data_IF_594120427295
#
_entry.id   IF_594120427295
#
_cell.length_a   1.000
_cell.length_b   1.000
_cell.length_c   1.000
_cell.angle_alpha   90.00
_cell.angle_beta   90.00
_cell.angle_gamma   90.00
#
_symmetry.space_group_name_H-M   'P 1'
#
loop_
_entity.id
_entity.type
_entity.pdbx_description
1 polymer ?
#
# COMPACT_ATOMS: atom_id res chain seq x y z
N UNK A 1 16.26 -43.53 44.34
CA UNK A 1 16.76 -44.22 43.12
C UNK A 1 15.20 -44.35 42.64
N UNK A 2 15.04 -44.15 41.33
CA UNK A 2 15.60 -44.42 40.00
C UNK A 2 14.70 -44.12 39.02
N UNK A 3 14.90 -43.25 38.07
CA UNK A 3 14.79 -43.73 36.77
C UNK A 3 14.18 -44.41 35.85
N UNK A 4 13.19 -44.18 34.87
CA UNK A 4 13.11 -44.53 33.62
C UNK A 4 12.26 -43.66 32.43
N UNK A 5 13.16 -43.11 31.89
CA UNK A 5 12.64 -41.72 31.01
C UNK A 5 11.55 -42.49 29.67
N UNK A 6 10.91 -41.60 29.08
CA UNK A 6 10.68 -41.68 27.81
C UNK A 6 10.67 -40.32 26.94
N UNK A 7 11.46 -40.38 25.72
CA UNK A 7 12.32 -39.36 25.22
C UNK A 7 10.80 -38.93 23.92
N UNK A 8 10.35 -37.15 23.57
CA UNK A 8 9.05 -37.10 22.39
C UNK A 8 10.27 -37.44 21.42
N UNK A 9 9.82 -37.69 20.08
CA UNK A 9 10.35 -37.93 19.07
C UNK A 9 9.21 -36.33 17.92
N UNK A 10 10.12 -35.61 17.74
CA UNK A 10 9.29 -34.82 16.58
C UNK A 10 9.69 -35.39 14.97
N UNK A 11 8.29 -35.33 14.80
CA UNK A 11 8.59 -36.01 13.05
C UNK A 11 8.79 -34.18 12.46
N UNK A 12 9.73 -34.49 11.49
CA UNK A 12 9.57 -33.33 10.37
C UNK A 12 8.48 -33.61 9.29
N UNK A 13 7.80 -32.78 9.10
CA UNK A 13 7.69 -32.72 7.76
C UNK A 13 8.24 -32.07 6.51
N UNK A 14 8.50 -32.39 5.79
CA UNK A 14 9.75 -32.03 5.06
C UNK A 14 8.65 -31.37 3.71
N UNK A 15 7.10 -31.94 3.81
CA UNK A 15 6.50 -32.33 2.17
C UNK A 15 5.71 -30.73 1.71
N UNK A 16 5.67 -29.82 2.66
CA UNK A 16 5.09 -28.55 2.53
C UNK A 16 5.72 -27.44 1.59
N UNK A 17 6.84 -27.42 1.91
CA UNK A 17 7.71 -26.19 1.80
C UNK A 17 8.14 -26.58 -0.21
N UNK A 18 7.59 -27.86 -0.93
CA UNK A 18 8.39 -28.07 -2.53
C UNK A 18 7.06 -27.77 -2.88
N UNK A 19 5.73 -27.78 -2.52
CA UNK A 19 4.45 -27.11 -2.81
C UNK A 19 4.04 -25.91 -2.65
N UNK A 20 4.67 -24.79 -1.42
CA UNK A 20 4.66 -23.65 -1.74
C UNK A 20 6.00 -23.01 -2.80
N UNK A 21 7.30 -23.86 -2.84
CA UNK A 21 8.21 -23.32 -4.05
C UNK A 21 7.07 -22.77 -5.30
N UNK A 22 6.93 -24.41 -5.92
CA UNK A 22 5.80 -24.57 -6.60
C UNK A 22 5.00 -23.84 -6.76
N UNK A 23 3.96 -23.52 -6.17
CA UNK A 23 2.66 -22.57 -6.42
C UNK A 23 3.59 -21.07 -6.09
N UNK A 24 4.74 -20.38 -6.00
CA UNK A 24 5.62 -19.35 -6.09
C UNK A 24 5.80 -19.16 -7.47
N UNK A 25 6.48 -20.39 -8.12
CA UNK A 25 7.10 -20.57 -9.50
C UNK A 25 6.45 -20.35 -9.85
N UNK A 26 5.09 -21.28 -10.07
CA UNK A 26 3.58 -21.12 -11.09
C UNK A 26 2.97 -19.84 -10.72
N UNK A 27 3.32 -19.03 -9.99
CA UNK A 27 2.99 -17.63 -9.74
C UNK A 27 3.57 -16.42 -10.62
N UNK A 28 5.02 -16.84 -10.16
CA UNK A 28 6.16 -15.78 -10.52
C UNK A 28 6.23 -15.78 -12.90
N UNK A 29 5.78 -17.06 -12.97
CA UNK A 29 5.79 -17.66 -14.73
C UNK A 29 4.87 -17.25 -15.14
N UNK A 30 3.35 -16.98 -14.25
CA UNK A 30 2.16 -16.70 -14.67
C UNK A 30 1.84 -15.03 -14.50
N UNK A 31 2.91 -14.27 -13.82
CA UNK A 31 2.70 -12.53 -13.48
C UNK A 31 4.15 -12.06 -14.61
N UNK A 32 4.46 -12.72 -14.96
CA UNK A 32 5.47 -12.40 -16.40
C UNK A 32 5.04 -12.52 -17.60
N UNK A 33 4.17 -13.65 -17.56
CA UNK A 33 3.30 -14.46 -18.75
C UNK A 33 1.55 -13.47 -18.51
N UNK A 34 1.55 -12.69 -17.97
CA UNK A 34 0.49 -11.66 -17.74
C UNK A 34 0.78 -10.39 -17.90
N UNK A 35 2.45 -10.30 -17.74
CA UNK A 35 3.06 -8.75 -17.93
C UNK A 35 3.19 -8.20 -19.13
N UNK A 36 3.77 -9.48 -20.11
CA UNK A 36 3.70 -9.41 -21.61
C UNK A 36 2.55 -9.49 -22.50
N UNK A 37 0.99 -10.32 -21.78
CA UNK A 37 -0.12 -10.30 -22.38
C UNK A 37 -0.72 -8.93 -21.86
N UNK A 38 -0.95 -8.11 -20.81
CA UNK A 38 -0.98 -6.73 -20.40
C UNK A 38 -0.37 -5.92 -21.25
N UNK A 39 1.02 -6.04 -21.92
CA UNK A 39 1.50 -5.96 -22.94
C UNK A 39 1.11 -5.34 -24.18
N UNK A 40 0.78 -6.69 -24.48
CA UNK A 40 0.20 -7.60 -26.30
C UNK A 40 -1.21 -6.80 -25.96
N UNK A 41 -2.13 -6.87 -25.12
CA UNK A 41 -3.55 -6.83 -25.42
C UNK A 41 -4.04 -5.15 -24.73
N UNK A 42 -3.00 -4.45 -24.18
CA UNK A 42 -3.93 -3.83 -22.90
C UNK A 42 -3.25 -1.84 -23.46
N UNK A 43 -2.89 -1.69 -24.27
CA UNK A 43 -2.55 -0.09 -24.75
C UNK A 43 -3.71 0.04 -25.51
N UNK A 44 -4.76 -0.42 -26.11
CA UNK A 44 -6.21 0.32 -26.36
C UNK A 44 -7.33 0.54 -25.48
N UNK A 45 -6.93 1.71 -24.84
CA UNK A 45 -7.58 2.71 -23.99
C UNK A 45 -8.42 2.26 -22.82
N UNK A 46 -7.25 2.45 -21.37
CA UNK A 46 -7.24 2.19 -20.40
C UNK A 46 -8.07 3.75 -19.43
N UNK A 47 -8.01 4.52 -20.58
CA UNK A 47 -8.05 5.76 -19.78
C UNK A 47 -9.71 6.20 -19.53
N UNK A 48 -10.47 5.54 -19.98
CA UNK A 48 -12.13 5.60 -20.05
C UNK A 48 -12.58 4.68 -18.41
N UNK A 49 -11.86 3.70 -18.65
CA UNK A 49 -11.84 2.62 -17.55
C UNK A 49 -11.32 3.46 -15.82
N UNK A 50 -9.99 4.37 -16.24
CA UNK A 50 -9.64 5.09 -14.99
C UNK A 50 -10.73 6.44 -14.75
N UNK A 51 -11.03 6.71 -15.63
CA UNK A 51 -11.65 8.04 -15.45
C UNK A 51 -13.09 8.38 -14.93
N UNK A 52 -13.71 6.73 -15.43
CA UNK A 52 -14.88 5.97 -14.35
C UNK A 52 -14.51 6.05 -13.23
N UNK A 53 -13.40 4.94 -12.88
CA UNK A 53 -13.38 4.88 -11.56
C UNK A 53 -13.06 5.85 -10.33
N UNK A 54 -12.40 6.91 -11.23
CA UNK A 54 -11.78 8.05 -10.56
C UNK A 54 -13.54 8.93 -10.07
N UNK A 55 -14.38 9.17 -10.83
CA UNK A 55 -15.40 9.32 -10.98
C UNK A 55 -16.56 9.14 -9.71
N UNK A 56 -16.60 7.00 -9.90
CA UNK A 56 -17.04 6.26 -9.37
C UNK A 56 -16.32 6.82 -7.21
N UNK A 57 -15.46 6.99 -7.31
CA UNK A 57 -14.45 7.08 -6.20
C UNK A 57 -14.75 8.35 -5.34
N UNK A 58 -15.31 9.84 -6.31
CA UNK A 58 -14.89 10.94 -6.25
C UNK A 58 -16.34 11.71 -5.51
N UNK A 59 -17.38 11.46 -4.57
CA UNK A 59 -18.43 11.22 -4.86
C UNK A 59 -18.41 12.17 -3.51
N UNK A 60 -19.71 13.25 -3.74
CA UNK A 60 -19.98 14.44 -3.01
C UNK A 60 -21.40 14.37 -2.78
N UNK A 61 -22.54 14.09 -1.54
CA UNK A 61 -21.71 14.21 -0.46
C UNK A 61 -21.26 12.96 -0.10
N UNK A 62 -20.37 12.62 0.72
CA UNK A 62 -19.82 12.02 1.88
C UNK A 62 -21.05 10.83 2.39
N UNK A 63 -20.76 9.24 2.49
CA UNK A 63 -21.57 8.57 3.09
C UNK A 63 -21.53 9.12 4.72
N UNK A 64 -22.64 8.76 5.56
CA UNK A 64 -22.43 9.13 6.87
C UNK A 64 -21.51 8.79 7.58
N UNK A 65 -21.21 9.59 8.49
CA UNK A 65 -19.95 9.91 9.63
C UNK A 65 -19.79 7.92 10.33
N UNK A 66 -21.41 7.44 10.99
CA UNK A 66 -21.38 6.61 11.07
C UNK A 66 -20.51 5.59 10.20
N UNK A 67 -21.22 5.47 9.32
CA UNK A 67 -20.91 4.24 7.84
C UNK A 67 -19.32 4.29 7.61
N UNK A 68 -18.84 5.34 7.37
CA UNK A 68 -16.98 5.08 7.32
C UNK A 68 -16.47 4.96 8.73
N UNK A 69 -16.84 4.67 10.30
CA UNK A 69 -16.57 4.88 11.17
C UNK A 69 -15.24 6.26 11.51
N UNK A 70 -15.99 7.04 11.22
CA UNK A 70 -14.63 8.44 11.11
C UNK A 70 -15.39 9.16 12.58
N UNK A 71 -14.19 9.63 13.58
CA UNK A 71 -14.73 10.65 14.47
C UNK A 71 -14.29 11.88 14.57
N UNK A 72 -13.40 12.53 13.89
CA UNK A 72 -12.32 13.71 13.40
C UNK A 72 -13.08 14.73 13.59
N UNK A 73 -13.16 15.72 14.58
CA UNK A 73 -13.99 16.79 14.35
C UNK A 73 -12.94 17.81 13.60
N UNK A 74 -11.78 17.63 13.47
CA UNK A 74 -11.04 18.61 12.55
C UNK A 74 -11.55 19.46 11.57
N UNK A 75 -11.75 20.71 11.48
CA UNK A 75 -11.93 21.40 10.24
C UNK A 75 -11.10 21.04 8.76
N UNK A 76 -11.16 20.49 7.99
CA UNK A 76 -10.46 20.30 6.56
C UNK A 76 -9.96 21.21 6.14
N UNK A 77 -8.09 21.63 6.31
CA UNK A 77 -7.26 22.44 5.67
C UNK A 77 -7.16 22.55 4.33
N UNK A 78 -7.25 23.35 3.70
CA UNK A 78 -7.01 23.34 1.98
C UNK A 78 -7.84 22.49 1.40
N UNK A 79 -9.01 22.05 1.44
CA UNK A 79 -9.86 20.49 1.13
C UNK A 79 -9.56 20.76 -0.50
N UNK A 80 -9.96 21.94 -1.10
CA UNK A 80 -9.47 21.41 -2.85
C UNK A 80 -7.79 21.35 -3.36
N UNK A 81 -7.16 21.62 -2.25
CA UNK A 81 -5.83 21.28 -2.89
C UNK A 81 -5.71 19.64 -2.00
N UNK A 82 -5.90 18.97 -1.14
CA UNK A 82 -6.34 18.25 -0.86
C UNK A 82 -6.82 16.81 -1.86
N UNK A 83 -8.14 17.59 -2.42
CA UNK A 83 -9.23 16.57 -3.33
C UNK A 83 -8.35 16.58 -4.66
N UNK A 84 -6.80 17.76 -4.90
CA UNK A 84 -6.14 17.64 -6.24
C UNK A 84 -4.81 16.23 -6.00
N UNK A 85 -4.23 16.23 -4.62
CA UNK A 85 -3.51 15.47 -4.31
C UNK A 85 -4.46 14.17 -4.37
N UNK A 86 -5.14 13.96 -3.82
CA UNK A 86 -5.81 12.65 -3.79
C UNK A 86 -6.78 12.33 -5.37
N UNK A 87 -7.11 13.13 -6.11
CA UNK A 87 -7.34 12.78 -7.57
C UNK A 87 -5.90 12.14 -8.49
N UNK A 88 -5.19 13.24 -7.88
CA UNK A 88 -3.67 12.10 -8.41
C UNK A 88 -2.98 11.25 -8.14
N UNK A 89 -2.90 11.30 -7.06
CA UNK A 89 -2.66 9.81 -6.27
C UNK A 89 -3.32 8.43 -6.96
N UNK A 90 -4.99 8.97 -6.92
CA UNK A 90 -5.67 7.98 -6.83
C UNK A 90 -5.88 7.70 -8.68
N UNK A 91 -5.51 8.44 -9.53
CA UNK A 91 -5.47 8.38 -11.17
C UNK A 91 -4.27 7.43 -11.15
N UNK A 92 -2.68 7.63 -10.60
CA UNK A 92 -1.70 7.07 -11.21
C UNK A 92 -1.92 5.33 -10.33
N UNK A 93 -2.85 5.32 -9.01
CA UNK A 93 -2.95 4.06 -8.62
C UNK A 93 -3.72 3.35 -9.79
N UNK A 94 -4.90 3.76 -10.01
CA UNK A 94 -5.29 2.98 -10.84
C UNK A 94 -5.13 2.86 -12.25
N UNK A 95 -4.00 3.58 -13.32
CA UNK A 95 -3.49 3.50 -13.87
C UNK A 95 -2.16 2.62 -13.94
N UNK A 96 -1.96 1.88 -13.02
CA UNK A 96 -0.99 0.84 -12.73
C UNK A 96 -1.81 -0.38 -12.09
N UNK A 97 -2.85 -0.27 -12.09
CA UNK A 97 -3.71 -1.51 -11.16
C UNK A 97 -4.89 -1.79 -12.11
N UNK A 98 -4.81 -2.42 -13.25
CA UNK A 98 -6.47 -2.59 -14.22
C UNK A 98 -7.42 -3.74 -13.80
N UNK A 99 -6.47 -4.25 -12.46
CA UNK A 99 -7.86 -5.37 -11.99
C UNK A 99 -8.55 -4.25 -10.84
N UNK A 100 -8.35 -3.44 -10.67
CA UNK A 100 -8.65 -2.29 -9.52
C UNK A 100 -9.74 -1.69 -10.45
N UNK A 101 -9.89 -1.37 -11.17
CA UNK A 101 -10.55 -0.90 -12.57
C UNK A 101 -11.81 -1.30 -12.63
N UNK A 102 -11.47 -2.85 -13.38
CA UNK A 102 -12.51 -3.86 -13.94
C UNK A 102 -13.64 -4.04 -12.07
N UNK A 103 -12.97 -3.87 -11.19
CA UNK A 103 -13.62 -4.32 -9.76
C UNK A 103 -14.81 -3.04 -9.65
N UNK A 104 -14.07 -2.01 -9.45
CA UNK A 104 -14.69 -0.30 -9.89
C UNK A 104 -16.12 -0.48 -10.96
N UNK A 105 -15.59 -1.09 -11.97
CA UNK A 105 -16.50 -0.93 -12.92
C UNK A 105 -17.09 -1.56 -13.12
N UNK A 106 -17.46 -3.12 -12.68
CA UNK A 106 -18.40 -3.83 -12.31
C UNK A 106 -19.43 -3.48 -11.43
N UNK A 107 -19.03 -3.17 -9.94
CA UNK A 107 -19.66 -2.83 -8.68
C UNK A 107 -20.48 -1.61 -9.08
N UNK A 108 -19.68 -0.65 -9.92
CA UNK A 108 -20.50 0.68 -10.44
C UNK A 108 -21.36 0.59 -11.23
N UNK A 109 -21.54 -0.59 -11.81
CA UNK A 109 -22.37 -1.10 -13.19
C UNK A 109 -23.39 -1.99 -12.73
N UNK A 110 -23.48 -2.69 -11.26
CA UNK A 110 -24.41 -3.20 -11.08
C UNK A 110 -24.90 -1.86 -9.69
N UNK A 111 -24.89 -1.24 -9.82
CA UNK A 111 -25.53 0.31 -8.57
C UNK A 111 -24.82 0.22 -7.43
N UNK A 112 -23.78 -0.34 -7.45
CA UNK A 112 -23.21 0.14 -6.04
C UNK A 112 -22.63 1.39 -6.00
N UNK A 113 -23.13 1.94 -4.84
CA UNK A 113 -22.34 3.04 -3.79
C UNK A 113 -20.96 2.75 -3.71
N UNK A 114 -20.12 3.31 -4.45
CA UNK A 114 -18.58 2.81 -4.27
C UNK A 114 -17.65 3.83 -2.95
N UNK A 115 -17.09 3.84 -1.70
CA UNK A 115 -16.62 4.23 -1.18
C UNK A 115 -15.23 3.98 -0.96
N UNK A 116 -14.12 4.99 -1.01
CA UNK A 116 -12.69 4.30 -0.51
C UNK A 116 -12.94 4.43 0.55
N UNK A 117 -12.67 3.34 1.79
CA UNK A 117 -12.70 2.99 3.11
C UNK A 117 -11.26 3.57 3.79
N UNK A 118 -9.97 3.05 2.61
CA UNK A 118 -8.69 3.40 2.94
C UNK A 118 -7.44 3.51 1.64
N UNK A 119 -6.63 3.85 1.94
CA UNK A 119 -5.24 3.59 1.68
C UNK A 119 -4.14 2.81 2.37
N UNK A 120 -3.37 2.18 1.92
CA UNK A 120 -2.33 1.86 2.44
C UNK A 120 -0.82 2.69 2.06
N UNK A 121 0.09 3.14 2.67
CA UNK A 121 1.44 3.26 2.39
C UNK A 121 2.86 2.41 2.81
N UNK A 122 3.79 2.58 1.81
CA UNK A 122 4.79 1.68 2.77
C UNK A 122 5.95 2.61 2.33
N UNK A 123 7.31 2.57 3.49
CA UNK A 123 8.42 3.27 4.13
C UNK A 123 9.30 2.50 4.33
N UNK A 124 10.33 3.36 4.98
CA UNK A 124 11.70 2.54 5.33
C UNK A 124 11.89 3.22 7.15
N UNK A 125 11.95 2.80 8.06
CA UNK A 125 12.50 3.02 9.06
C UNK A 125 14.00 3.19 8.81
N UNK A 126 14.19 4.43 8.78
CA UNK A 126 15.86 4.43 8.89
C UNK A 126 15.99 4.97 10.34
N UNK A 127 17.96 5.67 10.20
CA UNK A 127 18.01 5.86 11.20
C UNK A 127 18.06 7.22 11.72
N UNK A 128 17.59 8.11 10.54
CA UNK A 128 17.20 9.68 10.06
C UNK A 128 15.87 9.95 11.25
N UNK A 129 16.05 11.06 11.70
CA UNK A 129 14.58 11.47 12.84
C UNK A 129 13.23 11.34 12.38
N UNK A 130 13.36 11.45 10.73
CA UNK A 130 12.33 12.32 9.94
C UNK A 130 12.06 11.26 8.59
N UNK A 131 12.23 9.58 8.86
CA UNK A 131 12.26 8.75 7.51
C UNK A 131 10.63 8.38 8.19
N UNK A 132 10.45 7.30 7.20
CA UNK A 132 9.30 6.47 6.87
C UNK A 132 7.59 7.32 7.60
N UNK A 133 7.36 6.82 8.88
CA UNK A 133 6.03 7.16 9.13
C UNK A 133 5.79 8.37 9.13
N UNK A 134 7.29 9.44 9.81
CA UNK A 134 7.47 10.90 9.96
C UNK A 134 7.07 11.68 8.66
N UNK A 135 8.18 11.28 7.39
CA UNK A 135 8.18 11.85 6.04
C UNK A 135 6.57 11.71 5.99
N UNK A 136 6.06 10.56 5.80
CA UNK A 136 4.45 10.38 4.96
C UNK A 136 3.43 11.39 5.69
N UNK A 137 3.54 11.06 7.22
CA UNK A 137 2.63 12.16 8.06
C UNK A 137 2.59 13.45 8.23
N UNK A 138 4.07 13.82 7.42
CA UNK A 138 3.74 15.49 7.31
C UNK A 138 3.39 15.80 5.81
N UNK A 139 2.92 14.99 4.96
CA UNK A 139 1.98 14.77 3.87
C UNK A 139 0.43 14.93 4.27
N UNK A 140 -0.06 14.41 5.07
CA UNK A 140 -1.66 14.46 5.55
C UNK A 140 -1.99 15.65 6.49
N UNK A 141 -1.01 15.18 7.87
CA UNK A 141 -1.55 16.29 8.86
C UNK A 141 -1.95 17.75 8.22
N UNK A 142 -1.35 18.48 8.08
CA UNK A 142 -1.28 19.39 7.63
C UNK A 142 -2.88 20.01 6.48
N UNK A 143 -3.40 19.15 6.05
CA UNK A 143 -4.62 19.08 6.13
C UNK A 143 -6.16 18.66 6.54
N UNK A 144 -5.27 18.36 8.20
CA UNK A 144 -6.27 18.00 9.09
C UNK A 144 -6.68 16.95 9.49
N UNK A 145 -5.84 15.50 8.91
CA UNK A 145 -5.86 14.66 9.60
C UNK A 145 -5.22 14.15 10.66
N UNK A 146 -5.76 13.36 11.39
CA UNK A 146 -5.31 13.10 12.86
C UNK A 146 -4.52 11.73 13.30
N UNK A 147 -3.56 11.70 13.71
CA UNK A 147 -2.92 10.03 13.64
C UNK A 147 -3.53 9.64 14.86
N UNK A 148 -3.73 8.41 14.61
CA UNK A 148 -4.44 7.23 15.56
C UNK A 148 -3.63 6.27 16.55
N UNK A 149 -4.40 5.34 16.69
CA UNK A 149 -3.42 4.54 17.34
C UNK A 149 -2.29 3.26 16.43
N UNK A 150 -1.07 2.98 17.09
CA UNK A 150 -0.24 2.42 16.32
C UNK A 150 -1.47 0.18 15.82
N UNK A 151 -0.14 -0.14 15.06
CA UNK A 151 -0.82 -1.55 14.42
C UNK A 151 -0.30 -1.75 14.42
N UNK A 152 -0.21 -3.09 15.11
CA UNK A 152 0.48 -4.41 15.70
C UNK A 152 0.00 -5.41 13.50
N UNK A 153 1.16 -6.07 13.34
CA UNK A 153 0.98 -6.41 12.00
C UNK A 153 2.33 -8.06 12.63
N UNK A 154 1.48 -9.05 13.18
CA UNK A 154 2.42 -10.40 13.53
C UNK A 154 3.45 -10.66 12.82
N UNK A 155 4.53 -10.97 12.70
CA UNK A 155 5.24 -11.73 11.71
C UNK A 155 6.29 -10.76 11.14
N UNK A 156 5.77 -9.50 10.91
CA UNK A 156 6.17 -8.49 9.79
C UNK A 156 6.98 -7.18 10.74
N UNK A 157 7.98 -6.98 10.61
CA UNK A 157 9.30 -6.28 11.14
C UNK A 157 8.99 -4.54 11.04
N UNK A 158 7.62 -4.17 11.13
CA UNK A 158 7.24 -2.84 11.08
C UNK A 158 6.38 -1.76 12.03
N UNK A 159 6.79 -0.62 12.22
CA UNK A 159 5.84 0.16 12.67
C UNK A 159 4.85 0.37 11.71
N UNK A 160 3.65 0.53 12.38
CA UNK A 160 2.16 1.42 11.30
C UNK A 160 1.35 1.73 12.22
N UNK A 161 0.32 2.68 12.14
CA UNK A 161 -0.20 3.73 11.97
C UNK A 161 -0.87 4.35 11.23
N UNK A 162 -2.39 4.33 12.04
CA UNK A 162 -3.77 4.70 11.03
C UNK A 162 -3.84 6.62 11.37
N UNK A 163 -4.28 7.20 10.00
CA UNK A 163 -4.70 8.26 10.20
C UNK A 163 -6.13 8.44 9.51
N UNK A 164 -6.81 9.44 10.85
CA UNK A 164 -8.11 9.77 10.13
C UNK A 164 -8.44 10.84 9.60
N UNK A 165 -9.28 10.85 8.50
CA UNK A 165 -9.46 12.51 7.99
C UNK A 165 -10.76 13.11 8.82
N UNK A 166 -10.82 14.37 8.41
CA UNK A 166 -11.62 14.92 9.09
C UNK A 166 -13.15 14.75 8.18
N UNK A 167 -14.21 14.85 9.62
CA UNK A 167 -15.26 13.83 9.22
C UNK A 167 -16.20 14.32 8.28
N UNK A 168 -16.28 15.70 8.49
CA UNK A 168 -16.55 16.44 6.95
C UNK A 168 -16.51 16.54 5.64
N UNK A 169 -15.18 15.26 5.18
CA UNK A 169 -14.72 15.25 3.98
C UNK A 169 -15.26 13.32 4.02
N UNK A 170 -15.21 13.55 2.43
CA UNK A 170 -14.96 12.17 1.65
C UNK A 170 -13.80 11.44 1.88
N UNK A 171 -12.77 12.10 2.12
CA UNK A 171 -11.61 11.54 1.71
C UNK A 171 -11.32 10.11 2.97
N UNK A 172 -10.47 9.42 1.98
CA UNK A 172 -10.25 7.83 2.66
C UNK A 172 -9.40 8.18 4.21
N UNK A 173 -9.72 6.91 5.12
CA UNK A 173 -8.33 6.82 5.76
C UNK A 173 -7.02 6.22 5.51
N UNK A 174 -5.61 6.57 6.22
CA UNK A 174 -4.61 6.56 5.53
C UNK A 174 -4.39 5.43 6.60
N UNK A 175 -3.26 4.39 6.07
CA UNK A 175 -2.68 3.32 6.49
C UNK A 175 -1.55 3.49 6.46
N UNK A 176 -0.80 3.75 7.08
CA UNK A 176 1.06 4.16 6.75
C UNK A 176 2.22 2.99 7.62
N UNK A 177 3.10 2.58 6.59
CA UNK A 177 3.54 1.17 7.49
C UNK A 177 5.18 1.38 7.19
N UNK A 178 6.01 1.54 7.86
CA UNK A 178 7.56 1.40 7.99
C UNK A 178 7.91 0.32 8.15
N UNK A 179 9.20 -0.69 7.70
CA UNK A 179 9.95 -1.56 7.57
C UNK A 179 11.41 -0.91 8.38
N UNK A 180 11.37 -1.51 9.44
CA UNK A 180 12.38 -1.42 10.54
C UNK A 180 13.70 -1.94 10.27
N UNK A 181 14.62 -1.22 9.24
CA UNK A 181 15.37 -1.46 8.74
C UNK A 181 16.53 -2.03 9.56
N UNK A 182 16.75 -1.46 11.14
CA UNK A 182 17.57 -2.32 11.91
C UNK A 182 17.41 -3.16 11.94
N UNK A 183 16.47 -4.23 11.78
CA UNK A 183 15.95 -5.63 11.71
C UNK A 183 16.31 -6.13 10.60
N UNK A 184 16.29 -5.59 9.73
CA UNK A 184 16.92 -6.85 8.55
C UNK A 184 18.75 -7.33 8.56
N UNK A 185 18.24 -8.45 7.80
CA UNK A 185 19.68 -8.79 7.42
C UNK A 185 21.28 -7.84 7.07
N UNK A 186 22.09 -8.13 7.68
CA UNK A 186 23.15 -6.72 7.41
C UNK A 186 23.04 -6.13 5.95
N UNK A 187 23.01 -7.26 4.78
CA UNK A 187 23.42 -7.04 3.36
C UNK A 187 22.32 -6.09 3.36
N UNK A 188 21.56 -6.28 3.14
CA UNK A 188 19.99 -6.07 3.15
C UNK A 188 19.81 -4.63 3.45
N UNK A 189 20.30 -4.37 4.79
CA UNK A 189 20.06 -2.97 5.50
C UNK A 189 20.99 -2.04 4.92
N UNK A 190 22.08 -3.11 4.69
CA UNK A 190 23.17 -2.07 3.69
C UNK A 190 22.26 -1.79 2.40
N UNK A 191 21.98 -2.77 1.66
CA UNK A 191 21.40 -2.16 0.63
C UNK A 191 20.24 -0.99 0.58
N UNK A 192 19.94 -1.34 1.91
CA UNK A 192 18.38 0.09 1.62
C UNK A 192 18.64 1.23 1.89
N UNK A 193 20.12 0.81 2.98
CA UNK A 193 20.49 2.42 3.23
C UNK A 193 21.17 3.21 1.54
N UNK A 194 21.96 2.70 0.86
CA UNK A 194 22.62 2.84 0.01
C UNK A 194 21.70 3.10 -1.13
N UNK A 195 20.72 2.54 -1.40
CA UNK A 195 19.36 2.97 -2.06
C UNK A 195 18.26 4.24 -1.78
N UNK A 196 18.46 4.46 -0.63
CA UNK A 196 17.29 5.53 0.01
C UNK A 196 18.41 6.33 -0.15
N UNK A 197 19.66 6.52 0.63
CA UNK A 197 20.74 7.33 0.71
C UNK A 197 20.41 8.32 1.36
N UNK A 198 20.11 9.46 1.21
CA UNK A 198 20.02 10.91 2.37
C UNK A 198 18.61 11.46 1.96
N UNK A 199 17.95 10.80 1.05
CA UNK A 199 16.55 11.12 1.07
C UNK A 199 15.66 11.69 2.62
N UNK A 200 15.67 11.07 3.34
CA UNK A 200 14.58 11.36 3.89
C UNK A 200 15.69 12.18 5.38
N UNK A 201 16.83 12.59 5.20
CA UNK A 201 17.68 13.45 5.98
C UNK A 201 16.30 15.04 6.20
N UNK A 202 16.92 15.85 7.16
CA UNK A 202 16.18 17.19 7.02
C UNK A 202 16.75 18.02 6.50
N UNK A 203 17.78 17.68 5.29
CA UNK A 203 18.35 18.83 4.31
C UNK A 203 18.72 18.11 2.96
N UNK A 204 17.75 16.60 2.91
CA UNK A 204 17.11 15.64 2.19
C UNK A 204 16.21 16.21 1.43
N UNK A 205 16.08 15.89 -0.34
CA UNK A 205 15.30 16.49 -1.03
C UNK A 205 14.24 15.89 -0.83
N UNK A 206 13.70 14.79 -0.10
CA UNK A 206 12.17 14.42 0.63
C UNK A 206 11.34 15.52 1.21
N UNK A 207 12.17 15.44 2.27
CA UNK A 207 11.28 17.02 3.35
C UNK A 207 11.65 18.43 3.04
N UNK A 208 12.24 18.55 2.14
CA UNK A 208 12.75 19.87 1.05
C UNK A 208 11.52 19.97 0.23
N UNK A 209 11.15 19.19 -0.91
CA UNK A 209 10.21 19.46 -1.47
C UNK A 209 8.53 19.01 -1.06
N UNK A 210 8.58 18.70 -0.02
CA UNK A 210 7.40 18.23 0.94
C UNK A 210 7.24 19.69 1.58
N UNK A 211 8.16 20.17 2.06
CA UNK A 211 7.68 21.72 2.48
C UNK A 211 7.51 22.72 1.57
N UNK A 212 8.43 22.67 0.80
CA UNK A 212 7.82 23.52 -0.39
C UNK A 212 6.58 23.75 -1.19
N UNK A 213 6.16 22.26 -1.61
CA UNK A 213 5.08 22.01 -2.24
C UNK A 213 3.57 22.05 -1.54
N UNK A 214 3.71 21.96 -0.14
CA UNK A 214 2.67 22.27 1.03
C UNK A 214 2.89 23.77 1.02
N UNK A 215 3.63 24.83 1.36
CA UNK A 215 3.85 26.30 1.22
C UNK A 215 3.25 26.53 -0.14
N UNK A 216 3.49 26.10 -1.01
CA UNK A 216 2.55 26.68 -2.82
C UNK A 216 1.71 26.12 -2.53
N UNK A 217 1.44 25.06 -2.25
CA UNK A 217 -0.19 24.60 -2.17
C UNK A 217 -0.39 23.71 -3.85
N UNK A 218 0.87 23.15 -4.46
CA UNK A 218 1.11 22.55 -5.42
C UNK A 218 0.66 20.79 -4.64
N UNK A 219 -0.68 20.74 -5.33
CA UNK A 219 -1.22 19.31 -5.27
C UNK A 219 -0.42 18.26 -5.96
N UNK A 220 0.01 18.82 -6.88
CA UNK A 220 0.81 17.68 -7.95
C UNK A 220 2.29 17.21 -7.92
N UNK A 221 2.93 18.19 -7.36
CA UNK A 221 4.29 18.09 -6.65
C UNK A 221 3.79 17.25 -5.34
N UNK A 222 3.15 17.52 -4.49
CA UNK A 222 2.80 16.87 -3.09
C UNK A 222 2.21 15.18 -3.28
N UNK A 223 1.47 15.18 -4.74
CA UNK A 223 1.13 13.99 -5.34
C UNK A 223 2.72 13.19 -5.88
N UNK A 224 3.04 13.67 -6.00
CA UNK A 224 4.80 13.41 -7.02
C UNK A 224 5.76 13.09 -5.87
N UNK A 225 5.41 13.15 -4.39
CA UNK A 225 6.47 12.41 -3.44
C UNK A 225 5.71 11.08 -3.11
N UNK A 226 4.50 10.62 -3.53
CA UNK A 226 3.88 9.23 -3.45
C UNK A 226 3.79 8.83 -4.62
N UNK A 227 4.72 9.11 -5.25
CA UNK A 227 4.49 8.30 -6.89
C UNK A 227 6.01 7.87 -7.73
N UNK A 228 7.11 8.89 -7.36
CA UNK A 228 8.13 8.73 -7.89
C UNK A 228 9.16 7.96 -6.70
N UNK A 229 9.51 6.81 -7.46
CA UNK A 229 10.68 6.06 -6.33
C UNK A 229 12.17 7.20 -6.08
N UNK A 230 12.03 7.78 -4.85
CA UNK A 230 13.06 8.81 -4.59
C UNK A 230 14.33 8.22 -4.34
N UNK A 231 14.68 7.35 -4.54
CA UNK A 231 15.92 6.09 -4.24
C UNK A 231 17.12 7.22 -5.31
N UNK A 232 18.08 7.33 -4.25
CA UNK A 232 19.30 8.19 -5.10
C UNK A 232 20.01 7.33 -6.08
N UNK A 233 19.96 6.05 -6.02
CA UNK A 233 20.11 5.12 -7.25
C UNK A 233 19.19 3.80 -7.35
N UNK A 234 19.02 3.56 -8.66
CA UNK A 234 18.44 2.56 -9.79
C UNK A 234 18.38 1.07 -8.70
N UNK A 235 17.41 0.58 -8.53
CA UNK A 235 17.45 -0.48 -8.46
C UNK A 235 17.62 -1.77 -9.25
N UNK A 236 18.36 -2.61 -8.99
CA UNK A 236 18.99 -3.33 -10.38
C UNK A 236 18.63 -4.91 -10.11
N UNK A 237 19.11 -5.84 -10.62
CA UNK A 237 18.14 -7.50 -11.49
C UNK A 237 19.37 -8.09 -9.76
N UNK A 238 20.89 -7.51 -9.58
CA UNK A 238 21.48 -8.14 -8.35
C UNK A 238 20.62 -7.81 -7.25
N UNK A 239 20.48 -6.85 -6.59
CA UNK A 239 19.99 -6.14 -5.62
C UNK A 239 18.38 -7.38 -5.59
N UNK A 240 17.87 -7.34 -6.35
CA UNK A 240 16.32 -8.26 -6.40
C UNK A 240 17.02 -9.76 -6.64
N UNK A 241 17.89 -10.03 -6.55
CA UNK A 241 18.41 -11.83 -6.79
C UNK A 241 19.51 -11.82 -5.65
N UNK A 242 19.45 -10.64 -4.65
CA UNK A 242 20.11 -10.99 -3.30
C UNK A 242 18.58 -10.46 -2.56
N UNK A 243 17.59 -9.92 -2.88
CA UNK A 243 16.23 -10.68 -1.47
C UNK A 243 16.06 -11.39 -1.79
N UNK A 244 16.07 -12.29 -3.42
CA UNK A 244 15.09 -13.78 -3.58
C UNK A 244 16.01 -14.39 -2.76
N UNK A 245 17.08 -14.88 -3.16
CA UNK A 245 18.19 -15.38 -2.38
C UNK A 245 18.14 -15.39 -1.02
N UNK A 246 18.31 -14.35 -0.12
CA UNK A 246 17.77 -14.55 1.19
C UNK A 246 16.42 -14.72 1.91
N UNK A 247 15.24 -14.70 0.86
CA UNK A 247 13.87 -15.13 1.29
C UNK A 247 13.74 -16.30 0.85
N UNK A 248 14.60 -17.01 0.22
CA UNK A 248 14.40 -18.76 0.24
C UNK A 248 15.28 -19.90 1.26
N UNK A 249 15.93 -18.66 1.82
CA UNK A 249 16.64 -19.09 2.95
C UNK A 249 15.78 -19.00 4.53
N UNK A 250 15.38 -17.98 4.67
CA UNK A 250 15.09 -17.73 6.12
C UNK A 250 13.46 -17.53 5.57
N UNK A 251 12.72 -18.35 5.71
CA UNK A 251 11.33 -18.34 5.69
C UNK A 251 10.57 -17.53 6.28
N UNK A 252 10.97 -16.89 7.95
CA UNK A 252 10.71 -16.17 8.94
C UNK A 252 10.71 -15.00 8.16
N UNK A 253 12.09 -14.58 7.44
CA UNK A 253 11.49 -13.03 6.97
C UNK A 253 11.22 -12.66 6.01
N UNK A 254 10.89 -14.03 4.98
CA UNK A 254 10.13 -13.92 3.59
C UNK A 254 9.29 -12.69 3.07
N UNK A 255 8.28 -12.38 4.38
CA UNK A 255 7.91 -11.52 4.03
C UNK A 255 8.42 -9.56 4.51
N UNK A 256 9.14 -10.12 5.52
CA UNK A 256 10.02 -8.76 5.29
C UNK A 256 10.86 -8.48 4.03
N UNK A 257 11.07 -9.43 3.55
CA UNK A 257 12.37 -9.17 2.38
C UNK A 257 11.49 -8.85 1.10
N UNK A 258 9.92 -9.62 1.00
CA UNK A 258 8.95 -9.11 0.01
C UNK A 258 8.41 -7.59 0.18
N UNK A 259 8.03 -7.58 1.26
CA UNK A 259 8.08 -5.65 1.92
C UNK A 259 9.52 -4.80 1.32
N UNK A 260 10.64 -5.15 2.10
CA UNK A 260 11.63 -4.46 1.28
C UNK A 260 11.74 -4.27 -0.30
N UNK A 261 11.55 -5.79 -0.91
CA UNK A 261 11.90 -5.47 -2.09
C UNK A 261 10.82 -4.41 -3.40
N UNK A 262 9.46 -4.61 -2.46
CA UNK A 262 8.29 -3.89 -3.30
C UNK A 262 8.61 -2.32 -2.64
N UNK A 263 8.81 -2.17 -1.61
CA UNK A 263 9.03 -0.88 -1.32
C UNK A 263 10.05 0.14 -2.18
N UNK A 264 11.44 -0.74 -1.90
CA UNK A 264 12.69 -0.27 -2.98
C UNK A 264 12.14 -0.07 -4.29
N UNK A 265 11.17 -0.50 -4.99
CA UNK A 265 10.42 -0.37 -6.65
C UNK A 265 9.64 0.32 -6.53
N UNK A 266 8.65 0.50 -5.13
CA UNK A 266 7.75 1.70 -5.45
C UNK A 266 7.52 2.66 -4.82
N UNK A 267 8.31 2.49 -3.38
CA UNK A 267 8.52 3.91 -2.64
C UNK A 267 7.28 4.04 -1.76
N UNK A 268 6.39 5.14 -2.11
CA UNK A 268 5.43 5.85 -1.14
C UNK A 268 4.00 5.63 -2.02
N UNK A 269 4.10 4.39 -3.38
CA UNK A 269 2.89 4.45 -3.74
C UNK A 269 1.76 3.95 -3.25
N UNK A 270 0.40 4.78 -3.77
CA UNK A 270 -0.75 3.79 -2.52
C UNK A 270 -0.01 2.01 -3.06
N UNK A 271 -0.17 1.00 -1.89
CA UNK A 271 0.30 -0.29 -1.98
C UNK A 271 -1.47 -0.90 -2.34
N UNK A 272 -2.43 -0.46 -2.02
CA UNK A 272 -3.62 -0.74 -2.30
C UNK A 272 -4.93 0.37 -2.11
N UNK A 273 -5.73 -0.12 -2.45
CA UNK A 273 -7.26 0.65 -1.89
C UNK A 273 -7.78 -0.31 -1.70
N UNK A 274 -8.90 0.22 -0.55
CA UNK A 274 -10.09 -0.61 0.13
C UNK A 274 -11.29 -0.27 -0.09
N UNK A 275 -12.21 -0.90 -0.80
CA UNK A 275 -13.71 -0.23 -1.21
C UNK A 275 -13.97 -0.56 0.50
N UNK A 276 -14.89 0.72 0.59
CA UNK A 276 -16.18 0.17 1.94
C UNK A 276 -17.07 -0.71 1.43
N UNK A 277 -17.54 -2.03 2.03
CA UNK A 277 -18.30 -2.89 1.90
C UNK A 277 -19.70 -2.52 2.04
N UNK A 278 -19.59 -1.88 3.65
CA UNK A 278 -20.80 -1.24 3.87
C UNK A 278 -21.35 -0.35 3.28
N UNK A 279 -20.94 0.48 2.58
CA UNK A 279 -21.43 1.80 1.28
C UNK A 279 -22.33 0.79 0.27
N UNK A 280 -22.00 -0.68 -0.22
CA UNK A 280 -22.38 -1.21 -1.16
C UNK A 280 -23.73 -1.34 -1.03
N UNK A 281 -24.64 -1.11 -0.41
CA UNK A 281 -25.95 -0.69 0.02
C UNK A 281 -27.37 -1.80 0.19
N UNK A 282 -27.80 -2.53 0.63
CA UNK A 282 -28.27 -3.67 1.23
C UNK A 282 -29.22 -4.42 0.02
N UNK A 283 -30.02 -3.37 -1.19
CA UNK A 283 -30.29 -3.82 -2.64
C UNK A 283 -29.33 -4.38 -4.05
N UNK A 284 -27.62 -3.86 -4.12
CA UNK A 284 -26.90 -4.63 -4.67
C UNK A 284 -26.75 -6.13 -4.43
N UNK A 285 -25.87 -6.56 -5.44
CA UNK A 285 -25.32 -7.92 -5.75
C UNK A 285 -24.38 -8.37 -4.90
N UNK A 286 -23.76 -7.38 -4.02
CA UNK A 286 -22.73 -7.86 -2.88
C UNK A 286 -22.37 -7.13 -1.64
N UNK A 287 -24.00 -7.36 -1.48
CA UNK A 287 -23.62 -6.74 0.45
C UNK A 287 -23.12 -7.51 1.63
N UNK A 288 -22.65 -8.13 1.30
CA UNK A 288 -21.56 -9.16 2.17
C UNK A 288 -20.60 -9.25 1.42
N UNK A 289 -19.40 -9.69 2.33
CA UNK A 289 -17.98 -9.60 1.30
C UNK A 289 -18.12 -11.47 0.79
N UNK A 290 -18.91 -12.13 1.27
CA UNK A 290 -18.95 -13.25 0.44
C UNK A 290 -19.47 -13.15 -1.00
N UNK A 291 -20.90 -12.28 -0.57
CA UNK A 291 -21.01 -12.30 -2.37
C UNK A 291 -20.62 -11.54 -3.08
N UNK A 292 -19.64 -10.20 -2.47
CA UNK A 292 -18.72 -9.43 -3.50
C UNK A 292 -17.54 -10.43 -4.02
N UNK A 293 -16.86 -11.23 -3.05
CA UNK A 293 -16.11 -12.35 -3.61
C UNK A 293 -16.55 -12.85 -4.38
N UNK A 294 -17.45 -13.96 -4.55
CA UNK A 294 -18.27 -14.71 -5.18
C UNK A 294 -18.58 -13.55 -6.98
N UNK A 295 -18.85 -12.56 -6.99
CA UNK A 295 -19.07 -11.66 -8.11
C UNK A 295 -17.98 -11.88 -8.42
N UNK A 296 -16.86 -11.17 -7.90
CA UNK A 296 -15.68 -11.24 -8.52
C UNK A 296 -15.13 -11.89 -9.14
N UNK A 297 -14.79 -13.29 -8.40
CA UNK A 297 -14.41 -14.60 -9.27
C UNK A 297 -15.05 -15.14 -10.05
N UNK A 298 -16.29 -14.93 -10.79
CA UNK A 298 -17.18 -14.98 -11.54
C UNK A 298 -17.22 -13.87 -12.91
N UNK A 299 -16.28 -13.29 -13.10
CA UNK A 299 -15.79 -12.40 -13.58
C UNK A 299 -14.63 -12.26 -14.44
#
# INVERSE_FOLDING_TARGET
>A
AGLTSSAAVFGRRTGDSQKMIANLAQATASTLAAKAAVEATGAASSAPAIALALAALSRTPAPPVAARCVANDAQPVRPSTFEAVRQAALGRYLGRTPSACRAISLLHGRGCELHNDHVALRSFADESCGSGLAFLESLFLPFGYAARSSIDIPGLPVNARWYEPPSATSWPKVFISELRVAELPTEIARLVRERVGNYYLPAGAGPTCAREALAAGDALAIAGLMEAPPWASEFTAADEALLRSLASMDGERASALEYCAWTLTHAHRWNHLTLLVNTLGAGSPAHSLAELNALLLSE
#
